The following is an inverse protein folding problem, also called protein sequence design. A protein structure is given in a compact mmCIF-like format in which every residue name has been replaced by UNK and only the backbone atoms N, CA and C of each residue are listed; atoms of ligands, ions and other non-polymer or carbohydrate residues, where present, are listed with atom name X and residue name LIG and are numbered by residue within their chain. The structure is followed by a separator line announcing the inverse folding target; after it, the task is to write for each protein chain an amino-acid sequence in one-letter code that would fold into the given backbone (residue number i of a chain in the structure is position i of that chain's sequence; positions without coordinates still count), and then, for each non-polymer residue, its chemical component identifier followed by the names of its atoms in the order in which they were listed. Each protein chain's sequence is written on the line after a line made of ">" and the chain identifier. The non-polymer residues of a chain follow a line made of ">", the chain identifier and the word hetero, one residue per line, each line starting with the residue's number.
data_IF_728756623938
#
_entry.id   IF_728756623938
#
_cell.length_a   1.000
_cell.length_b   1.000
_cell.length_c   1.000
_cell.angle_alpha   90.00
_cell.angle_beta   90.00
_cell.angle_gamma   90.00
#
_symmetry.space_group_name_H-M   'P 1'
#
loop_
_entity.id
_entity.type
_entity.pdbx_description
1 polymer ?
#
# COMPACT_ATOMS: atom_id res chain seq x y z
N UNK A 1 20.62 2.32 -15.44
CA UNK A 1 20.59 3.89 -15.72
C UNK A 1 21.03 4.50 -14.84
N UNK A 2 21.48 5.81 -14.97
CA UNK A 2 21.52 6.52 -14.70
C UNK A 2 21.11 6.71 -13.02
N UNK A 3 21.87 7.47 -12.00
CA UNK A 3 21.52 7.57 -9.82
C UNK A 3 20.81 8.75 -10.30
N UNK A 4 19.52 8.33 -9.54
CA UNK A 4 18.45 9.41 -9.70
C UNK A 4 18.12 9.72 -7.96
N UNK A 5 17.87 10.99 -7.76
CA UNK A 5 17.20 11.52 -6.49
C UNK A 5 16.04 11.06 -6.23
N UNK A 6 15.20 10.37 -5.52
CA UNK A 6 14.23 9.81 -5.08
C UNK A 6 13.39 10.02 -4.14
N UNK A 7 12.17 11.04 -3.79
CA UNK A 7 12.16 11.17 -2.30
C UNK A 7 10.65 9.93 -2.65
N UNK A 8 10.54 9.57 -1.34
CA UNK A 8 9.37 8.35 -0.61
C UNK A 8 8.66 9.27 0.70
N UNK A 9 7.80 9.86 0.60
CA UNK A 9 6.53 9.96 1.64
C UNK A 9 5.71 8.41 2.14
N UNK A 10 6.61 8.49 3.42
CA UNK A 10 5.83 7.35 4.07
C UNK A 10 6.53 6.47 3.63
N UNK A 11 7.54 6.67 3.48
CA UNK A 11 9.19 5.34 3.06
C UNK A 11 9.47 4.64 4.38
N UNK A 12 8.95 5.14 5.55
CA UNK A 12 8.74 3.88 6.97
C UNK A 12 7.78 3.18 7.11
N UNK A 13 6.99 3.56 6.11
CA UNK A 13 5.87 2.28 6.25
C UNK A 13 6.19 0.78 6.04
N UNK A 14 5.01 0.15 5.57
CA UNK A 14 5.12 -1.10 5.06
C UNK A 14 6.13 -1.33 3.28
N UNK A 15 4.89 -0.51 2.57
CA UNK A 15 5.31 -0.70 1.46
C UNK A 15 6.61 0.29 1.18
N UNK A 16 6.66 1.15 1.36
CA UNK A 16 7.59 2.07 1.83
C UNK A 16 9.09 2.13 2.04
N UNK A 17 8.87 1.39 3.03
CA UNK A 17 10.88 0.44 3.80
C UNK A 17 11.00 -0.35 2.67
N UNK A 18 10.06 -0.80 1.58
CA UNK A 18 10.79 -2.15 0.85
C UNK A 18 10.94 -1.34 -0.83
N UNK A 19 10.23 -0.04 -1.01
CA UNK A 19 10.72 0.90 -1.79
C UNK A 19 11.93 1.51 -1.77
N UNK A 20 12.43 1.88 -0.64
CA UNK A 20 13.45 2.56 -0.18
C UNK A 20 14.88 1.21 -0.24
N UNK A 21 14.52 0.54 0.16
CA UNK A 21 15.84 -0.39 -0.05
C UNK A 21 15.83 -1.23 -1.51
N UNK A 22 14.81 -1.43 -2.31
CA UNK A 22 14.49 -1.58 -3.75
C UNK A 22 15.76 -0.42 -4.64
N UNK A 23 15.16 0.88 -4.84
CA UNK A 23 15.76 2.10 -5.10
C UNK A 23 17.57 2.05 -4.71
N UNK A 24 18.10 1.90 -3.07
CA UNK A 24 18.67 1.85 -2.83
C UNK A 24 20.31 0.92 -3.72
N UNK A 25 19.48 -0.20 -3.62
CA UNK A 25 20.10 -1.55 -4.23
C UNK A 25 20.17 -1.30 -5.72
N UNK A 26 19.41 -0.43 -6.75
CA UNK A 26 19.14 -0.27 -7.64
C UNK A 26 20.34 1.28 -7.89
N UNK A 27 21.04 1.55 -7.01
CA UNK A 27 21.54 2.75 -7.23
C UNK A 27 21.59 4.09 -6.92
N UNK A 28 20.00 4.51 -6.59
CA UNK A 28 19.50 5.71 -6.46
C UNK A 28 19.86 6.06 -5.30
N UNK A 29 19.62 7.84 -5.40
CA UNK A 29 19.37 8.26 -3.88
C UNK A 29 18.06 8.37 -2.93
N UNK A 30 17.56 7.84 -2.18
CA UNK A 30 16.34 8.21 -1.18
C UNK A 30 16.49 9.15 -0.70
N UNK A 31 15.09 9.81 -0.37
CA UNK A 31 14.99 10.84 0.61
C UNK A 31 13.40 10.12 1.14
N UNK A 32 13.67 9.50 2.36
CA UNK A 32 12.82 8.54 2.74
C UNK A 32 11.77 10.16 3.92
N UNK A 33 10.68 10.53 3.41
CA UNK A 33 9.99 11.19 4.50
C UNK A 33 8.68 10.77 5.59
N UNK A 34 8.61 10.55 6.59
CA UNK A 34 7.33 9.98 7.10
C UNK A 34 7.36 10.98 8.66
N UNK A 35 6.85 10.87 9.22
CA UNK A 35 5.99 11.62 10.74
C UNK A 35 5.77 10.52 11.57
N UNK A 36 6.43 9.18 11.11
CA UNK A 36 6.01 7.79 12.05
C UNK A 36 4.32 7.96 12.69
N UNK A 37 3.64 8.22 12.39
CA UNK A 37 1.89 8.20 12.70
C UNK A 37 1.48 6.73 12.35
N UNK A 38 1.95 6.01 11.50
CA UNK A 38 2.29 4.48 11.04
C UNK A 38 3.18 4.20 10.51
N UNK A 39 4.05 4.34 10.56
CA UNK A 39 5.16 3.77 10.18
C UNK A 39 6.13 3.55 11.11
N UNK A 40 7.51 3.14 11.15
CA UNK A 40 8.37 2.70 12.39
C UNK A 40 9.80 3.33 11.91
N UNK A 41 10.54 3.48 12.83
CA UNK A 41 12.15 3.90 12.21
C UNK A 41 13.08 2.14 12.28
N UNK A 42 12.05 1.52 12.67
CA UNK A 42 12.93 0.23 13.00
C UNK A 42 12.68 -1.06 11.12
N UNK A 43 11.52 -0.08 10.51
CA UNK A 43 11.52 -0.65 8.86
C UNK A 43 12.69 0.04 8.01
N UNK A 44 13.28 1.21 8.19
CA UNK A 44 14.59 1.68 8.01
C UNK A 44 15.67 1.88 8.69
N UNK A 45 16.16 1.17 9.89
CA UNK A 45 17.40 1.43 10.61
C UNK A 45 18.78 1.13 9.91
N UNK A 46 18.48 -0.42 9.43
CA UNK A 46 19.38 -0.57 8.56
C UNK A 46 20.22 0.50 7.45
N UNK A 47 18.92 1.19 7.12
CA UNK A 47 19.38 2.06 5.99
C UNK A 47 20.48 3.03 6.20
N UNK A 48 20.56 3.25 7.36
CA UNK A 48 20.37 4.78 7.92
C UNK A 48 22.21 5.15 8.41
N UNK A 49 23.01 3.81 7.82
CA UNK A 49 24.15 3.75 7.13
C UNK A 49 24.52 3.91 5.71
N UNK A 50 23.63 4.30 5.22
CA UNK A 50 23.95 4.08 3.54
C UNK A 50 24.37 5.50 3.29
N UNK A 51 25.35 5.65 3.01
CA UNK A 51 25.02 7.66 2.34
C UNK A 51 24.48 8.22 1.17
N UNK A 52 23.79 7.05 0.30
CA UNK A 52 22.70 7.64 -0.16
C UNK A 52 21.04 7.55 0.25
N UNK A 53 20.91 7.43 1.50
CA UNK A 53 19.77 7.70 2.03
C UNK A 53 19.79 8.46 3.31
N UNK A 54 18.80 9.44 3.05
CA UNK A 54 18.02 10.48 4.04
C UNK A 54 17.01 10.37 4.27
N UNK A 55 17.01 10.76 5.71
CA UNK A 55 15.82 10.38 6.63
C UNK A 55 15.16 11.48 7.01
N UNK A 56 14.24 12.26 6.81
CA UNK A 56 13.37 13.45 7.23
C UNK A 56 12.23 13.16 7.78
N UNK A 57 12.28 13.24 9.25
CA UNK A 57 10.97 12.80 10.26
C UNK A 57 10.26 14.48 10.30
N UNK A 58 9.45 14.36 9.00
CA UNK A 58 8.07 15.29 9.03
C UNK A 58 7.06 14.93 8.41
N UNK A 59 5.77 15.99 8.81
CA UNK A 59 4.13 15.66 8.34
C UNK A 59 4.45 16.31 6.59
N UNK A 60 4.28 15.76 5.84
CA UNK A 60 4.19 16.28 4.54
C UNK A 60 2.54 17.09 4.11
N UNK A 61 2.11 17.25 5.18
CA UNK A 61 0.83 18.08 5.23
C UNK A 61 0.96 19.54 5.52
N UNK A 62 2.36 19.45 5.99
CA UNK A 62 3.13 20.73 6.28
C UNK A 62 4.62 20.93 4.63
N UNK A 63 5.04 22.15 4.55
CA UNK A 63 5.56 22.41 3.08
C UNK A 63 7.04 21.99 3.58
N UNK A 64 7.13 21.18 2.78
CA UNK A 64 9.06 20.38 3.05
C UNK A 64 9.69 21.35 2.87
N UNK A 65 10.80 22.22 3.85
CA UNK A 65 11.44 23.13 4.24
C UNK A 65 12.79 23.17 4.01
N UNK A 66 13.40 21.75 4.12
CA UNK A 66 14.88 21.23 4.10
C UNK A 66 15.09 20.19 3.63
N UNK A 67 16.39 20.14 2.26
CA UNK A 67 17.27 18.47 2.54
C UNK A 67 16.83 17.77 1.47
N UNK A 68 15.63 18.42 0.66
CA UNK A 68 14.99 17.06 -0.29
C UNK A 68 15.89 17.36 -1.84
N UNK A 69 16.64 18.46 -2.02
CA UNK A 69 17.24 18.92 -2.86
C UNK A 69 16.52 18.46 -4.66
N UNK A 70 17.00 18.68 -5.59
CA UNK A 70 16.53 18.52 -6.92
C UNK A 70 16.02 16.67 -7.06
N UNK A 71 14.70 16.86 -7.16
CA UNK A 71 14.36 15.48 -7.35
C UNK A 71 14.08 15.42 -9.01
N UNK A 72 13.94 14.17 -8.84
CA UNK A 72 13.81 13.07 -10.16
C UNK A 72 12.51 12.39 -10.28
N UNK A 73 12.02 11.77 -9.06
CA UNK A 73 11.06 11.21 -8.35
C UNK A 73 10.21 11.20 -7.67
N UNK A 74 8.92 11.16 -7.55
CA UNK A 74 8.79 11.24 -5.91
C UNK A 74 7.53 10.28 -5.91
N UNK A 75 6.86 9.20 -4.99
CA UNK A 75 6.32 8.25 -4.35
C UNK A 75 5.75 8.75 -3.25
N UNK A 76 4.62 8.98 -3.33
CA UNK A 76 3.51 9.47 -2.36
C UNK A 76 3.17 8.36 -2.05
N UNK A 77 3.57 7.44 -1.27
CA UNK A 77 2.55 6.59 -0.19
C UNK A 77 2.26 6.97 2.03
N UNK A 78 3.05 7.80 1.74
CA UNK A 78 2.43 8.46 3.62
C UNK A 78 0.44 8.43 3.09
N UNK A 79 -0.02 7.48 3.93
CA UNK A 79 -1.22 7.44 4.65
C UNK A 79 -1.23 6.52 5.67
N UNK A 80 -2.00 6.59 6.70
CA UNK A 80 -2.69 5.44 7.21
C UNK A 80 -3.58 4.54 6.55
N UNK A 81 -3.50 3.30 6.58
CA UNK A 81 -4.01 2.28 5.77
C UNK A 81 -4.94 1.00 6.74
N UNK A 82 -4.24 0.86 7.37
CA UNK A 82 -5.09 -0.05 8.76
C UNK A 82 -6.93 0.40 8.84
N UNK A 83 -7.28 -1.05 8.51
CA UNK A 83 -8.87 -0.77 8.39
C UNK A 83 -9.16 -1.02 9.96
N UNK A 84 -8.47 -1.70 10.67
CA UNK A 84 -8.92 -2.04 11.98
C UNK A 84 -9.42 -1.37 13.10
N UNK A 85 -10.28 -0.70 13.46
CA UNK A 85 -10.30 0.18 14.45
C UNK A 85 -9.66 0.43 15.99
N UNK A 86 -9.17 -1.29 16.61
CA UNK A 86 -8.61 -1.78 17.43
C UNK A 86 -6.77 -1.49 17.38
N UNK A 87 -6.35 -1.27 15.83
CA UNK A 87 -5.22 -0.79 15.92
C UNK A 87 -4.83 0.61 15.84
N UNK A 88 -4.03 1.49 16.64
CA UNK A 88 -3.32 2.64 17.10
C UNK A 88 -2.91 3.38 15.98
N UNK A 89 -3.04 2.55 15.04
CA UNK A 89 -2.19 3.46 13.51
C UNK A 89 -3.29 3.11 12.62
N UNK A 90 -4.46 3.03 12.35
CA UNK A 90 -5.45 2.77 12.02
C UNK A 90 -6.52 3.81 11.34
N UNK A 91 -6.33 4.18 10.43
CA UNK A 91 -7.44 5.28 9.08
C UNK A 91 -8.68 5.53 9.98
N UNK A 92 -9.59 4.55 11.07
CA UNK A 92 -10.25 4.82 11.39
C UNK A 92 -9.89 5.63 13.25
N UNK A 93 -8.76 5.46 13.54
CA UNK A 93 -8.40 6.23 14.71
C UNK A 93 -7.98 7.51 14.31
N UNK A 94 -7.47 7.74 13.07
CA UNK A 94 -7.08 8.90 12.77
C UNK A 94 -7.80 9.25 11.46
N UNK A 95 -8.79 9.71 11.17
CA UNK A 95 -9.96 9.56 10.04
C UNK A 95 -9.13 11.28 9.34
N UNK A 96 -9.10 11.90 10.65
CA UNK A 96 -8.50 13.96 10.06
C UNK A 96 -7.49 13.83 9.62
N UNK A 97 -6.17 13.26 10.21
CA UNK A 97 -5.08 12.98 9.40
C UNK A 97 -4.78 12.18 8.31
N UNK A 98 -5.24 11.03 8.21
CA UNK A 98 -5.97 10.44 6.32
C UNK A 98 -6.32 10.70 5.80
N UNK A 99 -7.39 11.97 5.96
CA UNK A 99 -8.00 13.04 5.22
C UNK A 99 -7.11 14.26 4.74
N UNK A 100 -6.27 15.01 5.74
CA UNK A 100 -5.26 15.91 5.41
C UNK A 100 -4.10 15.34 4.90
N UNK A 101 -3.54 14.25 4.95
CA UNK A 101 -2.73 13.50 3.87
C UNK A 101 -3.07 13.15 2.98
N UNK A 102 -3.88 12.67 2.44
CA UNK A 102 -4.43 12.24 1.06
C UNK A 102 -4.84 14.00 0.28
N UNK A 103 -5.43 14.65 0.80
CA UNK A 103 -5.42 16.34 0.39
C UNK A 103 -4.49 17.07 0.65
N UNK A 104 -3.80 18.12 1.56
CA UNK A 104 -3.10 19.05 1.45
C UNK A 104 -1.73 18.16 1.44
N UNK A 105 -1.44 16.72 2.35
CA UNK A 105 0.02 16.23 1.72
C UNK A 105 -0.38 15.78 0.36
N UNK A 106 -0.98 15.54 -0.60
CA UNK A 106 -0.89 14.93 -1.82
C UNK A 106 -0.93 16.84 -2.78
N UNK A 107 -1.48 17.45 -1.93
CA UNK A 107 -1.48 18.81 -3.15
C UNK A 107 0.15 19.32 -2.52
N UNK A 108 0.81 19.33 -1.57
CA UNK A 108 2.34 19.91 -1.01
C UNK A 108 2.93 18.70 -2.26
N UNK A 109 3.29 17.58 -2.53
CA UNK A 109 3.65 16.49 -3.08
C UNK A 109 3.78 17.22 -4.82
N UNK A 110 2.57 17.12 -5.12
CA UNK A 110 2.27 17.41 -6.63
C UNK A 110 2.96 19.03 -6.78
N UNK A 111 2.72 19.70 -6.24
CA UNK A 111 3.80 21.39 -6.20
C UNK A 111 5.21 20.84 -5.99
N UNK A 112 5.70 19.99 -5.49
CA UNK A 112 6.82 20.03 -5.61
C UNK A 112 7.38 18.99 -6.61
N UNK A 113 6.81 18.50 -7.39
CA UNK A 113 6.89 17.68 -8.66
C UNK A 113 6.62 18.08 -9.88
N UNK A 114 6.16 19.31 -9.51
CA UNK A 114 6.03 20.81 -10.79
C UNK A 114 7.11 21.39 -10.76
N UNK A 115 7.62 21.88 -9.54
CA UNK A 115 8.63 22.53 -9.51
C UNK A 115 9.35 22.36 -9.75
N UNK A 116 9.96 20.61 -9.35
CA UNK A 116 11.52 19.84 -10.00
C UNK A 116 11.05 19.34 -11.55
N UNK A 117 9.79 19.26 -12.08
CA UNK A 117 9.79 19.04 -13.69
C UNK A 117 9.57 17.63 -13.40
N UNK A 118 9.53 17.05 -12.51
CA UNK A 118 9.96 15.27 -12.07
C UNK A 118 8.50 14.75 -12.54
N UNK A 119 8.53 13.24 -12.08
CA UNK A 119 7.75 12.36 -12.33
C UNK A 119 7.36 11.75 -11.18
N UNK A 120 5.72 12.05 -10.83
CA UNK A 120 5.20 11.56 -9.37
C UNK A 120 4.07 10.33 -9.23
N UNK A 121 4.44 8.95 -8.95
CA UNK A 121 3.51 8.21 -8.46
C UNK A 121 2.89 7.89 -6.71
N UNK A 122 1.68 7.60 -6.99
CA UNK A 122 0.49 8.05 -6.10
C UNK A 122 0.34 6.58 -5.72
N UNK A 123 -0.12 6.40 -4.26
CA UNK A 123 -0.42 4.97 -3.88
C UNK A 123 -1.78 5.42 -3.43
N UNK A 124 -2.41 4.78 -4.66
CA UNK A 124 -4.24 4.63 -4.07
C UNK A 124 -4.24 2.98 -4.00
N UNK A 125 -5.73 3.06 -4.15
CA UNK A 125 -6.01 1.99 -3.66
C UNK A 125 -7.26 0.57 -4.30
N UNK A 126 -7.48 -0.37 -3.40
CA UNK A 126 -8.77 -1.03 -4.21
C UNK A 126 -10.17 -0.65 -3.44
N UNK A 127 -9.71 0.31 -2.26
CA UNK A 127 -10.73 0.38 -1.57
C UNK A 127 -12.06 1.83 -2.23
N UNK A 128 -11.35 2.57 -3.48
CA UNK A 128 -11.56 3.21 -4.22
C UNK A 128 -12.84 2.61 -5.29
N UNK A 129 -12.88 1.49 -5.04
CA UNK A 129 -14.01 0.94 -5.94
C UNK A 129 -15.45 0.53 -4.75
N UNK A 130 -14.91 0.51 -3.27
CA UNK A 130 -15.88 0.37 -2.10
C UNK A 130 -16.84 -0.99 -2.00
N UNK A 131 -17.63 -1.00 -2.20
CA UNK A 131 -18.37 -2.37 -2.08
C UNK A 131 -18.80 -2.93 -3.91
N UNK A 132 -17.95 -3.56 -4.51
CA UNK A 132 -18.22 -3.42 -5.96
C UNK A 132 -19.16 -4.14 -6.54
N UNK A 133 -19.91 -3.07 -7.60
CA UNK A 133 -20.99 -4.08 -8.92
C UNK A 133 -20.15 -4.69 -9.81
N UNK A 134 -18.84 -4.70 -9.79
CA UNK A 134 -18.46 -5.09 -11.23
C UNK A 134 -17.34 -6.04 -10.36
N UNK A 135 -17.62 -7.34 -11.46
CA UNK A 135 -16.17 -7.93 -11.17
C UNK A 135 -15.48 -8.86 -12.03
N UNK A 136 -14.44 -8.90 -12.02
CA UNK A 136 -13.45 -8.22 -11.34
C UNK A 136 -13.07 -6.77 -11.61
N UNK A 137 -12.73 -5.93 -10.62
CA UNK A 137 -12.75 -4.39 -10.96
C UNK A 137 -11.67 -4.26 -12.05
N UNK A 138 -12.18 -3.42 -13.13
CA UNK A 138 -11.18 -2.74 -14.07
C UNK A 138 -10.97 -1.24 -13.45
N UNK A 139 -9.98 -0.48 -13.93
CA UNK A 139 -9.75 0.75 -13.48
C UNK A 139 -10.71 1.73 -14.42
N UNK A 140 -11.61 1.50 -15.32
CA UNK A 140 -12.28 2.41 -15.89
C UNK A 140 -13.65 2.37 -14.93
N UNK A 141 -14.02 1.15 -13.75
CA UNK A 141 -14.89 1.14 -13.16
C UNK A 141 -14.72 2.26 -11.80
N UNK A 142 -15.61 2.99 -12.11
CA UNK A 142 -15.69 4.16 -10.76
C UNK A 142 -16.23 4.02 -9.38
N UNK A 143 -16.73 2.87 -9.02
CA UNK A 143 -16.75 2.31 -7.29
C UNK A 143 -18.36 2.31 -6.98
N UNK A 144 -18.51 1.91 -5.63
CA UNK A 144 -19.34 1.92 -5.03
C UNK A 144 -19.85 2.36 -3.59
N UNK A 145 -18.70 3.48 -3.52
CA UNK A 145 -18.32 4.03 -2.24
C UNK A 145 -19.35 4.44 -1.48
N UNK A 146 -19.78 4.23 0.32
CA UNK A 146 -20.39 5.22 1.13
C UNK A 146 -19.24 5.81 1.60
N UNK A 147 -19.89 7.38 0.95
CA UNK A 147 -19.37 8.63 1.16
C UNK A 147 -19.39 9.02 2.91
N UNK A 148 -19.96 8.53 3.65
CA UNK A 148 -20.46 9.12 5.07
C UNK A 148 -20.08 7.80 6.40
N UNK A 149 -19.87 6.77 5.58
CA UNK A 149 -19.33 5.61 6.30
C UNK A 149 -18.05 5.72 7.03
N UNK A 150 -17.59 4.63 7.73
CA UNK A 150 -16.46 4.84 9.41
C UNK A 150 -15.42 5.11 8.09
N UNK A 151 -15.59 4.22 7.11
CA UNK A 151 -14.02 3.94 5.98
C UNK A 151 -13.84 4.98 4.93
N UNK A 152 -14.70 5.84 4.78
CA UNK A 152 -15.14 7.37 3.89
C UNK A 152 -13.78 7.69 3.90
N UNK A 153 -12.93 7.94 5.30
CA UNK A 153 -12.05 8.91 5.66
C UNK A 153 -10.74 8.76 4.77
N UNK A 154 -10.53 7.46 4.47
CA UNK A 154 -9.98 6.54 3.78
C UNK A 154 -10.13 6.68 2.38
N UNK A 155 -11.51 5.85 2.18
CA UNK A 155 -11.82 5.84 0.85
C UNK A 155 -12.12 6.73 -0.44
N UNK A 156 -12.93 7.59 0.47
CA UNK A 156 -12.64 9.10 -0.47
C UNK A 156 -11.52 10.10 -0.25
N UNK A 157 -10.81 10.03 0.75
CA UNK A 157 -9.77 10.33 0.53
C UNK A 157 -8.76 9.94 -0.69
N UNK A 158 -8.50 8.91 -0.70
CA UNK A 158 -7.73 8.76 -1.74
C UNK A 158 -8.56 8.72 -3.02
N UNK A 159 -9.88 8.83 -3.27
CA UNK A 159 -10.65 9.05 -4.21
C UNK A 159 -10.30 10.48 -4.57
N UNK A 160 -10.02 11.49 -3.62
CA UNK A 160 -9.88 13.25 -3.92
C UNK A 160 -8.60 13.01 -4.60
N UNK A 161 -8.10 12.53 -3.79
CA UNK A 161 -5.94 12.33 -4.11
C UNK A 161 -6.04 12.19 -5.82
N UNK A 162 -6.70 11.10 -6.28
CA UNK A 162 -6.77 10.66 -7.22
C UNK A 162 -7.17 12.03 -8.47
N UNK A 163 -8.40 12.64 -7.94
CA UNK A 163 -9.10 13.32 -8.51
C UNK A 163 -8.27 14.60 -8.88
N UNK A 164 -7.30 15.44 -7.43
CA UNK A 164 -6.24 15.98 -7.71
C UNK A 164 -5.32 16.27 -8.35
N UNK A 165 -4.87 14.60 -8.30
CA UNK A 165 -3.70 14.15 -9.06
C UNK A 165 -3.79 14.44 -10.53
N UNK A 166 -4.75 14.20 -11.13
CA UNK A 166 -5.33 13.99 -12.69
C UNK A 166 -5.95 15.37 -13.04
N UNK A 167 -6.53 16.79 -11.84
CA UNK A 167 -6.80 18.19 -12.16
C UNK A 167 -5.10 18.83 -12.38
N UNK A 168 -4.08 18.09 -11.67
CA UNK A 168 -2.49 18.96 -11.73
C UNK A 168 -2.21 18.35 -13.18
N UNK A 169 -2.65 17.03 -13.75
CA UNK A 169 -1.84 16.45 -14.91
C UNK A 169 -2.61 17.47 -16.00
N UNK A 170 -3.74 17.87 -16.23
CA UNK A 170 -4.57 18.41 -16.90
C UNK A 170 -4.44 19.95 -16.94
N UNK A 171 -4.16 20.64 -15.70
CA UNK A 171 -4.01 21.98 -15.73
C UNK A 171 -2.53 22.45 -15.49
N UNK A 172 -1.26 21.78 -15.13
CA UNK A 172 -0.12 22.02 -15.29
C UNK A 172 0.94 21.39 -16.02
N UNK A 173 0.20 19.61 -16.13
CA UNK A 173 1.51 19.14 -17.38
C UNK A 173 1.71 18.04 -16.24
N UNK A 174 1.44 17.88 -14.60
CA UNK A 174 2.23 17.07 -14.03
C UNK A 174 2.24 15.64 -14.88
N UNK A 175 3.44 15.09 -14.49
CA UNK A 175 3.67 13.43 -14.64
C UNK A 175 3.33 12.90 -13.99
N UNK A 176 1.97 12.78 -14.07
CA UNK A 176 1.59 11.73 -12.59
C UNK A 176 1.56 10.66 -12.99
N UNK A 177 1.61 9.01 -11.99
CA UNK A 177 1.33 7.81 -12.40
C UNK A 177 0.15 7.46 -10.66
N UNK A 178 -0.76 6.98 -11.10
CA UNK A 178 -1.95 6.48 -10.35
C UNK A 178 -1.71 4.87 -10.00
N UNK A 179 -1.19 4.39 -8.82
CA UNK A 179 -1.40 2.85 -8.29
C UNK A 179 -2.45 2.55 -7.84
N UNK A 180 -3.78 1.87 -8.10
CA UNK A 180 -4.39 1.37 -7.27
C UNK A 180 -3.65 0.04 -6.40
N UNK A 181 -3.68 -0.24 -5.09
CA UNK A 181 -2.73 -1.29 -5.02
C UNK A 181 -4.22 -2.23 -4.31
N UNK A 182 -3.74 -3.68 -4.08
CA UNK A 182 -4.57 -4.50 -3.92
C UNK A 182 -4.65 -5.39 -3.29
N UNK A 183 -4.89 -5.59 -1.67
CA UNK A 183 -4.78 -6.47 -0.47
C UNK A 183 -3.26 -7.26 -0.39
N UNK A 184 -1.89 -6.03 -0.26
CA UNK A 184 -0.90 -6.32 -0.43
C UNK A 184 0.06 -7.27 1.33
N UNK A 185 0.75 -7.59 1.21
CA UNK A 185 1.17 -8.27 2.41
C UNK A 185 2.86 -8.92 2.75
N UNK A 186 3.63 -8.99 3.12
CA UNK A 186 4.48 -9.56 3.26
C UNK A 186 5.55 -8.67 4.87
N UNK A 187 6.55 -8.89 4.91
CA UNK A 187 7.44 -8.24 5.76
C UNK A 187 7.89 -6.98 6.24
N UNK A 188 8.09 -6.52 7.20
CA UNK A 188 7.80 -4.90 7.96
C UNK A 188 5.94 -4.86 8.04
N UNK A 189 5.19 -5.43 7.83
CA UNK A 189 3.56 -5.10 8.04
C UNK A 189 3.22 -5.15 9.34
N UNK A 190 3.04 -4.10 9.96
CA UNK A 190 2.51 -4.17 11.74
C UNK A 190 2.01 -5.61 12.09
N UNK A 191 2.26 -6.37 13.30
CA UNK A 191 1.58 -7.21 13.73
C UNK A 191 -0.06 -7.04 14.39
N UNK A 192 -0.38 -5.23 14.75
CA UNK A 192 -0.77 -4.89 15.09
C UNK A 192 -1.87 -4.21 14.25
N UNK A 193 -1.66 -4.25 12.50
CA UNK A 193 -2.37 -4.04 11.21
C UNK A 193 -3.73 -4.52 11.50
N UNK A 194 -4.04 -5.63 11.39
CA UNK A 194 -5.45 -5.95 11.47
C UNK A 194 -5.73 -6.35 10.42
N UNK A 195 -5.11 -6.31 9.38
CA UNK A 195 -5.53 -6.94 7.79
C UNK A 195 -5.35 -8.32 8.09
N UNK A 196 -6.55 -9.29 7.25
CA UNK A 196 -6.23 -10.55 7.57
C UNK A 196 -4.98 -11.87 7.61
N UNK A 197 -4.26 -10.94 6.66
CA UNK A 197 -2.58 -12.46 6.32
C UNK A 197 -1.89 -11.81 8.03
N UNK A 198 -2.07 -10.45 8.33
CA UNK A 198 -0.95 -10.56 9.08
C UNK A 198 -1.18 -11.03 10.55
N UNK A 199 -2.78 -11.04 10.30
CA UNK A 199 -3.67 -11.41 12.02
C UNK A 199 -3.26 -13.09 11.82
N UNK A 200 -2.82 -13.64 10.80
CA UNK A 200 -2.86 -15.24 10.86
C UNK A 200 -1.67 -15.16 11.09
N UNK A 201 -0.25 -14.41 11.05
CA UNK A 201 1.33 -14.17 11.23
C UNK A 201 1.14 -14.13 12.77
N UNK A 202 0.09 -12.73 13.29
CA UNK A 202 0.13 -12.77 15.00
C UNK A 202 -0.21 -13.87 15.31
N UNK A 203 -1.21 -14.26 15.51
CA UNK A 203 -2.11 -15.19 16.02
C UNK A 203 -1.01 -16.65 15.76
N UNK A 204 -0.89 -16.93 15.35
CA UNK A 204 0.51 -17.91 15.37
C UNK A 204 1.48 -17.58 16.05
N UNK A 205 2.39 -16.32 15.60
CA UNK A 205 3.79 -16.24 16.73
C UNK A 205 3.47 -15.80 18.19
N UNK A 206 2.23 -15.08 18.60
CA UNK A 206 2.03 -14.72 19.56
C UNK A 206 1.10 -15.72 20.38
N UNK A 207 0.75 -17.19 20.05
CA UNK A 207 -0.14 -18.10 20.34
C UNK A 207 -1.18 -18.09 20.63
N UNK A 208 -2.11 -17.31 19.98
CA UNK A 208 -3.80 -16.27 20.61
C UNK A 208 -4.79 -16.79 19.52
N UNK A 209 -5.55 -16.83 19.99
CA UNK A 209 -7.05 -17.21 18.95
C UNK A 209 -6.64 -15.89 17.66
N UNK A 210 -6.93 -17.08 16.37
CA UNK A 210 -7.65 -15.98 15.04
C UNK A 210 -8.86 -15.94 14.61
N UNK A 211 -9.26 -14.43 14.51
CA UNK A 211 -10.55 -13.98 15.00
C UNK A 211 -11.07 -14.11 13.30
N UNK A 212 -11.86 -15.01 13.38
CA UNK A 212 -12.20 -15.42 11.76
C UNK A 212 -13.92 -14.35 11.80
N UNK A 213 -13.80 -13.56 11.07
CA UNK A 213 -15.09 -12.34 10.43
C UNK A 213 -15.89 -13.06 9.72
N UNK A 214 -17.12 -13.43 10.11
CA UNK A 214 -18.20 -13.91 9.48
C UNK A 214 -17.28 -15.66 9.01
N UNK A 215 -18.21 -16.22 8.11
CA UNK A 215 -18.06 -17.91 7.79
C UNK A 215 -17.16 -18.43 7.13
N UNK A 216 -16.25 -17.44 6.89
CA UNK A 216 -14.86 -17.11 5.71
C UNK A 216 -15.36 -17.54 4.57
N UNK A 217 -16.54 -18.09 4.01
CA UNK A 217 -16.72 -17.79 2.61
C UNK A 217 -16.75 -16.74 1.72
N UNK A 218 -16.26 -15.70 2.55
CA UNK A 218 -15.86 -14.35 1.77
C UNK A 218 -14.30 -14.75 1.11
N UNK A 219 -14.88 -13.80 -0.26
CA UNK A 219 -12.72 -14.08 -1.22
C UNK A 219 -12.46 -12.92 -1.16
N UNK A 220 -11.04 -12.75 -1.52
CA UNK A 220 -10.06 -12.11 -1.71
C UNK A 220 -9.00 -12.21 -2.28
N UNK A 221 -8.12 -11.38 -2.96
CA UNK A 221 -6.91 -11.76 -3.72
C UNK A 221 -6.03 -11.49 -3.13
N UNK A 222 -4.76 -12.07 -2.92
CA UNK A 222 -3.62 -11.66 -1.77
C UNK A 222 -1.93 -11.31 -2.70
N UNK A 223 -1.44 -10.19 -2.74
CA UNK A 223 -0.60 -9.60 -3.65
C UNK A 223 0.50 -9.90 -2.61
N UNK A 224 1.92 -10.27 -2.58
CA UNK A 224 2.52 -10.53 -1.71
C UNK A 224 3.57 -9.30 -2.21
N UNK A 225 4.48 -8.48 -1.19
CA UNK A 225 5.08 -7.66 -1.52
C UNK A 225 6.04 -7.62 -2.30
N UNK A 226 6.95 -8.33 -3.11
CA UNK A 226 7.73 -7.94 -3.95
C UNK A 226 7.47 -8.00 -5.19
N UNK A 227 6.00 -9.03 -5.56
CA UNK A 227 5.32 -8.33 -6.66
C UNK A 227 5.14 -7.05 -7.02
N UNK A 228 4.44 -6.58 -5.84
CA UNK A 228 4.24 -5.59 -6.04
C UNK A 228 5.05 -4.49 -6.44
N UNK A 229 6.23 -4.92 -5.21
CA UNK A 229 7.32 -3.72 -5.50
C UNK A 229 8.40 -3.82 -6.81
N UNK A 230 7.87 -4.93 -7.58
CA UNK A 230 8.19 -4.83 -8.67
C UNK A 230 7.58 -4.11 -9.66
N UNK A 231 5.84 -4.54 -9.93
CA UNK A 231 5.23 -3.59 -10.64
C UNK A 231 5.41 -2.19 -10.08
N UNK A 232 5.55 -1.50 -9.33
CA UNK A 232 5.77 -0.08 -8.53
C UNK A 232 6.94 0.16 -9.58
N UNK A 233 7.99 -0.58 -9.48
CA UNK A 233 9.50 -0.21 -10.15
C UNK A 233 9.04 -0.22 -11.70
N UNK A 234 8.14 -1.31 -12.51
CA UNK A 234 7.77 -1.11 -13.72
C UNK A 234 7.03 0.18 -13.86
N UNK A 235 6.13 0.52 -13.09
CA UNK A 235 5.41 1.71 -13.39
C UNK A 235 6.50 2.49 -13.36
N UNK A 236 7.20 2.79 -12.65
CA UNK A 236 8.48 3.91 -12.41
C UNK A 236 9.24 4.17 -13.57
N UNK A 237 9.79 3.10 -14.26
CA UNK A 237 10.55 3.17 -15.47
C UNK A 237 10.17 3.09 -16.57
N UNK A 238 8.41 2.83 -16.38
CA UNK A 238 7.69 3.00 -17.84
C UNK A 238 7.49 4.42 -18.47
N UNK A 239 6.91 4.73 -19.80
CA UNK A 239 6.68 6.26 -20.07
C UNK A 239 5.25 6.50 -19.72
N UNK A 240 4.69 5.88 -19.38
CA UNK A 240 3.05 5.86 -18.70
C UNK A 240 2.90 7.10 -18.02
N UNK A 241 2.11 7.73 -18.20
CA UNK A 241 1.83 9.38 -17.50
C UNK A 241 0.08 9.59 -18.07
N UNK A 242 -0.36 10.00 -16.79
CA UNK A 242 -1.78 10.39 -16.64
C UNK A 242 -2.69 8.91 -16.71
N UNK A 243 -2.24 7.84 -16.18
CA UNK A 243 -2.77 6.83 -16.45
C UNK A 243 -3.46 6.31 -14.94
N UNK A 244 -4.00 5.20 -14.33
CA UNK A 244 -4.53 4.86 -13.39
C UNK A 244 -3.98 3.36 -13.76
N UNK A 245 -3.11 2.48 -12.83
CA UNK A 245 -3.24 1.04 -12.96
C UNK A 245 -3.45 0.29 -11.81
N UNK A 246 -4.21 -0.94 -11.53
CA UNK A 246 -4.26 -1.68 -10.60
C UNK A 246 -3.05 -2.75 -10.52
N UNK A 247 -2.67 -2.84 -9.39
CA UNK A 247 -1.17 -3.68 -8.86
C UNK A 247 -2.06 -4.35 -8.00
N UNK A 248 -1.94 -5.33 -8.22
CA UNK A 248 -2.23 -6.77 -7.13
C UNK A 248 -2.69 -8.39 -8.20
N UNK A 249 -2.89 -9.11 -7.19
CA UNK A 249 -2.99 -10.55 -7.89
C UNK A 249 -4.30 -10.61 -7.52
N UNK A 250 -4.38 -11.04 -8.97
CA UNK A 250 -6.21 -11.52 -9.50
C UNK A 250 -6.67 -13.16 -9.16
N UNK A 251 -5.42 -14.31 -8.38
CA UNK A 251 -6.00 -14.91 -7.82
C UNK A 251 -6.68 -14.98 -7.01
N UNK A 252 -7.77 -15.05 -6.58
CA UNK A 252 -9.15 -15.01 -5.63
C UNK A 252 -9.08 -16.34 -4.87
N UNK A 253 -9.15 -16.48 -3.63
CA UNK A 253 -9.29 -17.08 -3.03
C UNK A 253 -10.22 -17.15 -1.38
N UNK A 254 -11.12 -18.28 -1.31
CA UNK A 254 -11.60 -17.93 -0.37
C UNK A 254 -10.96 -17.52 1.34
N UNK A 255 -11.79 -17.14 2.21
CA UNK A 255 -10.95 -16.83 3.97
C UNK A 255 -10.66 -18.46 4.51
N UNK A 256 -11.50 -18.80 4.12
CA UNK A 256 -10.86 -20.48 4.93
C UNK A 256 -10.27 -21.28 4.09
N UNK A 257 -9.85 -21.18 2.82
CA UNK A 257 -9.12 -21.87 1.53
C UNK A 257 -7.54 -21.10 2.43
N UNK A 258 -7.49 -19.80 2.67
CA UNK A 258 -6.39 -18.84 2.97
C UNK A 258 -6.01 -19.73 4.28
N UNK A 259 -6.49 -20.18 5.44
CA UNK A 259 -6.41 -20.40 6.34
C UNK A 259 -5.97 -22.01 5.97
N UNK A 260 -6.43 -22.71 5.35
CA UNK A 260 -6.02 -23.95 5.54
C UNK A 260 -4.78 -23.70 4.71
N UNK A 261 -4.51 -22.90 3.65
CA UNK A 261 -2.63 -22.89 3.24
C UNK A 261 -2.06 -22.32 4.17
N UNK A 262 -2.51 -21.55 4.96
CA UNK A 262 -1.52 -21.33 5.91
C UNK A 262 -1.00 -22.15 7.23
N UNK A 263 -2.38 -22.77 7.58
CA UNK A 263 -2.28 -24.23 8.80
C UNK A 263 -1.33 -25.23 7.96
N UNK A 264 -1.29 -25.35 6.64
CA UNK A 264 -0.48 -26.02 5.63
C UNK A 264 0.88 -25.56 6.26
N UNK A 265 1.44 -23.96 5.77
CA UNK A 265 2.90 -23.72 5.62
C UNK A 265 3.58 -23.65 7.53
N UNK A 266 2.38 -23.63 8.57
CA UNK A 266 3.00 -24.22 9.77
C UNK A 266 2.73 -25.40 10.16
N UNK A 267 2.50 -25.90 9.26
CA UNK A 267 2.09 -27.57 10.06
C UNK A 267 1.34 -27.86 11.56
N UNK A 268 0.43 -26.79 11.53
CA UNK A 268 -0.66 -27.10 13.01
C UNK A 268 -1.88 -26.45 12.67
N UNK A 269 -2.69 -26.74 13.21
CA UNK A 269 -3.82 -25.99 13.15
C UNK A 269 -4.20 -24.71 13.97
N UNK A 270 -4.31 -24.03 13.58
CA UNK A 270 -5.16 -22.67 14.47
C UNK A 270 -5.96 -22.58 15.29
N UNK A 271 -6.01 -22.14 16.57
CA UNK A 271 -7.42 -21.86 17.33
C UNK A 271 -8.12 -20.63 16.72
N UNK A 272 -8.82 -20.98 16.68
CA UNK A 272 -10.45 -19.61 15.91
C UNK A 272 -11.34 -19.33 16.77
N UNK A 273 -11.43 -18.16 16.71
CA UNK A 273 -12.50 -17.62 17.04
C UNK A 273 -13.52 -16.59 16.29
N UNK A 274 -14.90 -17.33 15.64
CA UNK A 274 -15.88 -16.23 15.02
C UNK A 274 -16.48 -15.61 15.80
N UNK A 275 -16.34 -14.16 14.95
CA UNK A 275 -16.86 -12.78 15.11
C UNK A 275 -17.82 -12.41 14.14
N UNK A 276 -18.41 -11.44 14.54
CA UNK A 276 -19.68 -10.83 13.48
C UNK A 276 -18.56 -10.07 12.40
N UNK A 277 -19.61 -10.06 10.97
CA UNK A 277 -18.77 -9.26 9.86
C UNK A 277 -18.72 -7.67 10.37
N UNK A 278 -17.53 -7.49 10.31
CA UNK A 278 -17.59 -5.49 10.18
C UNK A 278 -18.40 -5.03 9.33
N UNK A 279 -19.12 -3.80 9.36
CA UNK A 279 -19.67 -3.21 8.66
C UNK A 279 -18.97 -2.29 7.16
N UNK A 280 -19.82 -2.25 6.44
CA UNK A 280 -18.81 -1.54 5.10
C UNK A 280 -18.05 -2.44 4.22
N UNK A 281 -17.75 -4.19 5.21
CA UNK A 281 -16.53 -4.64 4.11
C UNK A 281 -16.78 -5.20 3.49
N UNK A 282 -15.90 -5.40 2.36
CA UNK A 282 -16.64 -5.33 0.73
C UNK A 282 -16.71 -6.99 0.78
N UNK A 283 -17.74 -7.72 -0.19
CA UNK A 283 -17.79 -9.61 -0.55
C UNK A 283 -17.03 -9.52 -1.10
N UNK A 284 -17.08 -8.80 -2.07
CA UNK A 284 -15.65 -9.67 -3.45
C UNK A 284 -14.66 -8.86 -3.97
N UNK A 285 -13.66 -8.73 -3.93
CA UNK A 285 -12.78 -7.95 -4.31
C UNK A 285 -11.47 -8.80 -5.26
N UNK A 286 -11.47 -8.41 -5.98
CA UNK A 286 -10.15 -8.83 -7.32
C UNK A 286 -9.67 -8.00 -8.11
N UNK A 287 -8.82 -7.45 -8.34
CA UNK A 287 -8.27 -6.21 -9.37
C UNK A 287 -8.47 -7.42 -11.40
N UNK A 288 -8.78 -6.55 -11.86
CA UNK A 288 -8.47 -6.73 -12.98
C UNK A 288 -7.03 -5.98 -13.20
N UNK A 289 -6.18 -6.78 -13.94
CA UNK A 289 -5.18 -6.32 -13.82
C UNK A 289 -4.48 -6.41 -15.42
N UNK A 290 -5.51 -6.49 -16.31
CA UNK A 290 -4.62 -6.43 -17.95
C UNK A 290 -4.21 -5.10 -18.42
N UNK A 291 -4.90 -4.40 -17.52
CA UNK A 291 -4.12 -2.99 -18.44
C UNK A 291 -2.57 -3.05 -17.39
N UNK A 292 -2.11 -3.02 -16.35
CA UNK A 292 -0.52 -3.68 -15.87
C UNK A 292 0.12 -4.88 -16.45
N UNK A 293 -0.87 -5.88 -17.37
CA UNK A 293 0.06 -7.17 -18.03
C UNK A 293 0.23 -6.41 -19.59
N UNK A 294 -0.75 -5.50 -19.98
CA UNK A 294 -0.08 -4.92 -21.11
C UNK A 294 0.28 -3.63 -21.42
N UNK A 295 0.50 -2.65 -20.57
CA UNK A 295 1.56 -1.73 -20.37
C UNK A 295 2.78 -1.47 -20.27
N UNK A 296 2.80 -2.60 -19.15
CA UNK A 296 3.72 -2.66 -17.91
C UNK A 296 4.39 -4.59 -18.27
N UNK A 297 3.60 -5.26 -19.21
CA UNK A 297 4.80 -6.65 -18.97
C UNK A 297 4.51 -7.31 -17.58
N UNK A 298 3.65 -6.90 -16.41
CA UNK A 298 3.61 -7.01 -15.53
C UNK A 298 2.57 -8.43 -14.88
N UNK A 299 3.17 -9.06 -14.40
CA UNK A 299 1.80 -9.91 -13.73
C UNK A 299 2.56 -10.42 -12.32
N UNK A 300 1.66 -10.67 -11.39
CA UNK A 300 2.28 -11.34 -9.90
C UNK A 300 2.65 -12.80 -10.32
N UNK A 301 3.67 -13.46 -9.47
CA UNK A 301 4.48 -14.73 -9.79
C UNK A 301 4.57 -15.39 -8.64
N UNK A 302 4.37 -14.72 -6.92
CA UNK A 302 4.43 -15.36 -5.81
C UNK A 302 2.97 -15.45 -5.40
N UNK A 303 2.73 -17.12 -5.41
CA UNK A 303 1.75 -17.78 -4.47
C UNK A 303 1.31 -17.25 -3.51
N UNK A 304 0.22 -17.76 -2.56
CA UNK A 304 -0.17 -17.30 -1.52
C UNK A 304 0.82 -18.13 -0.26
N UNK A 305 0.64 -19.44 -0.71
CA UNK A 305 1.83 -20.02 0.39
C UNK A 305 3.01 -19.86 0.34
N UNK A 306 3.27 -19.43 -0.40
CA UNK A 306 5.02 -19.06 -0.62
C UNK A 306 5.13 -17.74 -0.21
N UNK A 307 4.33 -17.07 -0.63
CA UNK A 307 4.66 -15.35 0.45
C UNK A 307 4.23 -15.29 1.89
N UNK A 308 3.15 -16.68 2.12
CA UNK A 308 2.99 -16.54 3.78
C UNK A 308 3.71 -17.49 4.26
N UNK A 309 4.74 -18.34 3.35
CA UNK A 309 5.82 -19.06 4.10
C UNK A 309 7.07 -17.58 4.20
N UNK A 310 7.47 -16.69 3.18
CA UNK A 310 8.87 -16.14 3.68
C UNK A 310 8.13 -14.65 4.50
N UNK A 311 7.11 -14.45 4.83
CA UNK A 311 6.33 -13.32 6.14
C UNK A 311 6.56 -13.80 7.33
N UNK A 312 6.17 -15.44 7.41
CA UNK A 312 6.48 -15.97 8.59
C UNK A 312 7.70 -16.54 8.97
N UNK A 313 8.91 -16.69 7.93
CA UNK A 313 10.13 -16.52 8.15
C UNK A 313 10.81 -15.08 8.84
N UNK A 314 10.14 -14.34 8.34
CA UNK A 314 10.90 -13.07 8.93
C UNK A 314 10.16 -12.84 10.22
N UNK A 315 8.58 -13.25 10.75
CA UNK A 315 8.57 -12.96 12.24
C UNK A 315 9.05 -13.96 13.10
N UNK A 316 9.44 -14.87 12.53
CA UNK A 316 10.12 -15.70 14.03
C UNK A 316 11.55 -15.85 14.20
N UNK A 317 12.41 -14.65 13.14
CA UNK A 317 13.73 -13.93 13.85
C UNK A 317 13.26 -12.43 14.52
N UNK A 318 12.36 -11.67 14.43
CA UNK A 318 12.61 -10.71 15.87
C UNK A 318 11.89 -11.03 16.84
#
# INVERSE_FOLDING_TARGET
>A
MSSQRILISGGAGFIGSHLCRRFLAGGHEVVCVDNFLSGSKANVEELLSNPKFTLIEQDICTPLMVGVGTLDAIFHFACPASPNPASPVSYMVHPIETMMVSSVGSKNMLDLAVKNGCQIIFASTSEVYGDPLVHPQPESYWGNVNPVGPRSCYDEGKRFMEALAFSYYRKHGAKIKVIRICNTYGPNMRLDDGRFTINLVDAFVNNKPFKMYGDGTTTRSFCYIDDLVDGIGKVFTSDVIGEVINLGNPTEISLNDAIKIFETVIGSELLKEYVDNQPDDPKKRKPDITKATKLLGWTPSIDFATGMKKTLEFYKHE
#
